data_IF_073504185121
#
_entry.id   IF_073504185121
#
_cell.length_a   1.000
_cell.length_b   1.000
_cell.length_c   1.000
_cell.angle_alpha   90.00
_cell.angle_beta   90.00
_cell.angle_gamma   90.00
#
_symmetry.space_group_name_H-M   'P 1'
#
loop_
_entity.id
_entity.type
_entity.pdbx_description
1 polymer ?
#
# COMPACT_ATOMS: atom_id res chain seq x y z
N UNK A 1 -14.78 62.82 -8.95
CA UNK A 1 -14.83 63.45 -7.69
C UNK A 1 -13.40 63.24 -6.67
N UNK A 2 -12.63 63.87 -7.13
CA UNK A 2 -11.99 64.68 -6.58
C UNK A 2 -10.76 64.32 -5.38
N UNK A 3 -9.24 64.06 -5.46
CA UNK A 3 -7.98 64.22 -4.49
C UNK A 3 -8.37 65.77 -3.81
N UNK A 4 -7.85 65.94 -2.67
CA UNK A 4 -6.35 66.41 -2.73
C UNK A 4 -5.95 66.07 -1.47
N UNK A 5 -4.63 65.63 -1.21
CA UNK A 5 -3.20 66.62 -1.46
C UNK A 5 -2.85 67.41 -0.31
N UNK A 6 -1.86 67.08 0.79
CA UNK A 6 -1.54 68.01 1.95
C UNK A 6 -0.34 67.80 2.34
N UNK A 7 0.85 68.42 2.04
CA UNK A 7 2.39 68.91 2.52
C UNK A 7 1.77 70.08 3.87
N UNK A 8 3.13 69.49 5.07
CA UNK A 8 3.87 70.69 5.13
C UNK A 8 5.38 69.62 5.41
N UNK A 9 6.67 70.11 5.84
CA UNK A 9 6.67 71.44 5.86
C UNK A 9 7.44 71.75 7.21
N UNK A 10 8.65 71.68 8.07
CA UNK A 10 9.77 72.50 7.17
C UNK A 10 10.22 73.76 8.57
N UNK A 11 11.50 73.47 9.16
CA UNK A 11 12.39 74.68 9.97
C UNK A 11 13.37 73.40 10.65
N UNK A 12 14.73 73.99 10.59
CA UNK A 12 15.76 74.53 10.83
C UNK A 12 15.75 75.23 12.57
N UNK A 13 16.48 75.56 13.10
CA UNK A 13 17.09 76.04 14.25
C UNK A 13 18.58 76.09 14.20
N UNK A 14 18.79 77.03 14.17
CA UNK A 14 20.75 77.40 14.26
C UNK A 14 20.58 78.26 15.33
N UNK A 15 21.73 78.32 16.11
CA UNK A 15 22.76 79.73 16.54
C UNK A 15 22.83 78.86 18.53
N UNK A 16 24.14 79.33 18.69
CA UNK A 16 24.88 79.04 19.74
C UNK A 16 25.81 78.95 20.21
N UNK A 17 26.63 80.66 19.45
CA UNK A 17 28.03 81.14 19.80
C UNK A 17 28.45 81.24 20.82
N UNK A 18 29.67 80.72 21.40
CA UNK A 18 30.42 81.63 22.67
C UNK A 18 32.20 81.01 22.39
N UNK A 19 32.42 82.08 22.26
CA UNK A 19 34.39 82.03 22.37
C UNK A 19 34.51 82.21 23.63
N UNK A 20 35.62 81.94 23.90
CA UNK A 20 36.47 82.41 25.03
C UNK A 20 38.12 81.45 25.01
N UNK A 21 38.96 81.88 24.90
CA UNK A 21 40.08 82.81 25.21
C UNK A 21 41.22 81.66 25.84
N UNK A 22 42.53 81.28 25.30
CA UNK A 22 43.55 81.47 25.19
C UNK A 22 44.27 80.56 26.80
N UNK A 23 44.58 79.42 26.93
CA UNK A 23 46.08 79.15 27.59
C UNK A 23 47.36 78.63 26.56
N UNK A 24 48.51 79.71 26.37
CA UNK A 24 49.27 79.07 26.06
C UNK A 24 50.13 77.82 26.80
N UNK A 25 49.93 76.70 26.68
CA UNK A 25 51.38 75.59 27.29
C UNK A 25 52.25 75.33 26.68
N UNK A 26 53.32 75.13 26.38
CA UNK A 26 54.35 74.66 25.91
C UNK A 26 54.63 73.69 27.13
N UNK A 27 54.70 72.63 25.76
CA UNK A 27 55.28 71.36 26.49
C UNK A 27 55.68 69.82 25.06
N UNK A 28 56.78 69.56 25.17
CA UNK A 28 57.53 68.63 24.64
C UNK A 28 57.02 67.55 23.06
N UNK A 29 57.85 67.89 22.33
CA UNK A 29 57.62 67.14 21.23
C UNK A 29 57.83 65.42 21.36
N UNK A 30 57.34 64.92 21.04
CA UNK A 30 57.09 63.45 20.61
C UNK A 30 57.29 63.00 19.70
N UNK A 31 58.41 62.39 18.91
CA UNK A 31 58.38 61.72 17.67
C UNK A 31 57.32 61.06 17.24
N UNK A 32 56.46 61.22 16.29
CA UNK A 32 55.37 60.54 15.72
C UNK A 32 56.12 59.75 14.65
N UNK A 33 57.10 58.77 14.86
CA UNK A 33 57.79 57.92 13.63
C UNK A 33 56.23 57.25 12.83
N UNK A 34 56.54 57.68 11.48
CA UNK A 34 55.77 57.52 9.99
C UNK A 34 56.62 56.30 9.70
N UNK A 35 56.11 54.84 10.57
CA UNK A 35 56.40 53.60 9.72
C UNK A 35 55.03 52.76 9.03
N UNK A 36 54.47 53.23 7.98
CA UNK A 36 53.86 51.92 6.85
C UNK A 36 54.68 50.96 6.57
N UNK A 37 54.55 49.86 6.88
CA UNK A 37 54.23 48.38 5.74
C UNK A 37 53.87 47.24 6.72
N UNK A 38 53.10 46.76 6.46
CA UNK A 38 52.45 45.12 6.35
C UNK A 38 51.13 44.93 6.81
N UNK A 39 50.14 44.99 5.66
CA UNK A 39 50.27 43.70 5.24
C UNK A 39 50.05 42.15 5.55
N UNK A 40 48.83 41.45 6.28
CA UNK A 40 48.66 40.61 6.31
C UNK A 40 49.32 40.06 7.36
N UNK A 41 48.68 40.03 8.24
CA UNK A 41 48.53 38.55 9.61
C UNK A 41 48.06 37.09 8.80
N UNK A 42 49.27 36.45 8.21
CA UNK A 42 48.81 34.80 7.76
C UNK A 42 48.77 34.41 9.21
N UNK A 43 47.94 33.34 9.52
CA UNK A 43 48.49 32.84 10.59
C UNK A 43 50.01 31.50 10.09
N UNK A 44 50.65 31.72 11.36
CA UNK A 44 51.77 30.78 10.66
C UNK A 44 51.18 29.87 10.44
N UNK A 45 51.50 28.97 9.44
CA UNK A 45 50.25 27.57 9.65
C UNK A 45 51.31 26.25 10.22
N UNK A 46 52.29 26.78 10.62
CA UNK A 46 53.35 25.98 11.48
C UNK A 46 52.87 25.70 12.56
N UNK A 47 51.85 26.69 13.46
CA UNK A 47 51.10 26.59 14.59
C UNK A 47 49.81 26.42 14.79
N UNK A 48 49.28 26.00 13.86
CA UNK A 48 48.06 25.38 13.50
C UNK A 48 47.52 24.42 14.20
N UNK A 49 46.06 24.16 14.22
CA UNK A 49 45.87 22.85 15.49
C UNK A 49 45.92 21.65 14.10
N UNK A 50 46.05 22.25 13.07
CA UNK A 50 45.85 20.91 11.94
C UNK A 50 47.92 20.52 11.63
N UNK A 51 48.48 21.49 11.77
CA UNK A 51 50.05 21.36 11.63
C UNK A 51 50.15 20.21 12.91
N UNK A 52 49.63 20.52 14.43
CA UNK A 52 49.66 20.13 15.60
C UNK A 52 49.32 18.75 15.32
N UNK A 53 48.58 18.26 14.54
CA UNK A 53 47.54 17.09 13.72
C UNK A 53 48.83 16.39 13.43
N UNK A 54 49.04 16.62 12.04
CA UNK A 54 49.70 16.50 11.41
C UNK A 54 51.21 15.99 11.86
N UNK A 55 51.67 16.49 13.11
CA UNK A 55 52.98 16.24 13.74
C UNK A 55 53.16 15.62 14.25
N UNK A 56 51.72 15.24 15.11
CA UNK A 56 51.30 14.32 15.88
C UNK A 56 51.56 12.83 15.05
N UNK A 57 50.64 12.76 14.15
CA UNK A 57 50.20 11.75 13.36
C UNK A 57 51.90 11.17 12.60
N UNK A 58 52.67 12.14 12.50
CA UNK A 58 54.46 11.40 12.17
C UNK A 58 55.08 10.99 12.74
N UNK A 59 54.64 11.46 14.28
CA UNK A 59 55.51 11.06 15.15
C UNK A 59 54.65 9.45 16.29
N UNK A 60 53.58 8.99 15.43
CA UNK A 60 53.17 8.17 15.91
C UNK A 60 52.22 7.05 15.04
N UNK A 61 53.43 6.94 13.92
CA UNK A 61 53.03 6.06 12.81
C UNK A 61 52.69 4.68 12.75
N UNK A 62 52.69 3.60 14.17
CA UNK A 62 52.06 2.81 14.81
C UNK A 62 50.55 2.76 14.81
N UNK A 63 50.28 4.06 15.79
CA UNK A 63 48.72 4.02 16.08
C UNK A 63 48.04 4.52 14.44
N UNK A 64 48.27 5.47 13.99
CA UNK A 64 47.98 5.95 12.60
C UNK A 64 47.87 4.58 11.74
N UNK A 65 48.70 3.68 11.95
CA UNK A 65 48.48 2.43 10.69
C UNK A 65 47.33 1.33 11.51
N UNK A 66 47.37 1.38 13.07
CA UNK A 66 46.10 1.00 13.46
C UNK A 66 44.96 1.26 13.65
N UNK A 67 44.81 2.30 13.65
CA UNK A 67 43.32 3.17 13.22
C UNK A 67 42.82 2.91 11.85
N UNK A 68 44.00 3.45 11.34
CA UNK A 68 43.65 3.24 9.84
C UNK A 68 43.32 1.45 9.22
N UNK A 69 43.57 1.07 10.00
CA UNK A 69 43.55 -0.90 9.76
C UNK A 69 41.67 -1.00 10.21
N UNK A 70 41.56 -0.77 11.55
CA UNK A 70 40.45 -0.80 12.34
C UNK A 70 39.59 -0.16 11.51
N UNK A 71 39.69 1.06 10.92
CA UNK A 71 38.81 1.84 9.97
C UNK A 71 38.48 0.98 8.32
N UNK A 72 39.61 0.45 7.97
CA UNK A 72 39.40 -0.30 7.11
C UNK A 72 38.59 -1.67 7.16
N UNK A 73 38.98 -2.46 8.37
CA UNK A 73 38.07 -3.53 9.09
C UNK A 73 36.46 -3.10 9.19
N UNK A 74 36.40 -1.85 9.63
CA UNK A 74 34.90 -1.13 9.98
C UNK A 74 34.52 -1.07 8.31
N UNK A 75 34.89 -0.45 7.81
CA UNK A 75 34.20 0.01 6.40
C UNK A 75 33.99 -1.77 5.64
N UNK A 76 35.14 -2.76 5.84
CA UNK A 76 34.85 -3.65 5.13
C UNK A 76 33.64 -4.63 5.42
N UNK A 77 33.76 -4.22 6.89
CA UNK A 77 32.33 -4.96 7.60
C UNK A 77 30.90 -4.26 7.46
N UNK A 78 31.08 -2.86 7.20
CA UNK A 78 29.72 -2.26 6.83
C UNK A 78 29.30 -2.41 5.59
N UNK A 79 30.66 -2.48 4.52
CA UNK A 79 29.94 -2.64 3.26
C UNK A 79 29.56 -4.30 2.67
N UNK A 80 30.01 -5.52 4.26
CA UNK A 80 29.71 -6.40 3.60
C UNK A 80 27.79 -6.74 4.10
N UNK A 81 27.53 -5.26 5.18
CA UNK A 81 26.36 -6.09 5.64
C UNK A 81 25.28 -4.50 5.10
N UNK A 82 26.03 -3.54 4.66
CA UNK A 82 24.91 -2.91 3.61
C UNK A 82 23.99 -3.38 2.73
N UNK A 83 22.65 -3.03 2.39
CA UNK A 83 21.96 -3.68 1.40
C UNK A 83 21.83 -3.01 0.23
N UNK A 84 21.87 -3.98 -0.78
CA UNK A 84 22.23 -3.34 -1.85
C UNK A 84 20.66 -3.65 -3.35
N UNK A 85 20.50 -2.65 -3.09
CA UNK A 85 19.33 -2.36 -4.29
C UNK A 85 19.70 -1.85 -5.61
N UNK A 86 18.77 -2.91 -6.83
CA UNK A 86 19.33 -2.52 -8.09
C UNK A 86 19.07 -0.82 -8.54
N UNK A 87 17.95 -0.41 -8.07
CA UNK A 87 17.18 0.81 -8.26
C UNK A 87 16.58 1.78 -6.84
N UNK A 88 16.74 2.46 -6.89
CA UNK A 88 16.17 3.70 -5.67
C UNK A 88 14.76 3.56 -5.62
N UNK A 89 14.13 3.47 -4.61
CA UNK A 89 12.92 3.11 -4.74
C UNK A 89 12.32 4.92 -4.73
N UNK A 90 12.07 5.27 -6.07
CA UNK A 90 11.59 6.53 -6.30
C UNK A 90 9.82 6.90 -6.28
N UNK A 91 9.22 5.90 -5.67
CA UNK A 91 7.66 5.88 -5.27
C UNK A 91 6.86 6.77 -4.82
N UNK A 92 6.05 7.60 -4.92
CA UNK A 92 5.32 7.92 -3.77
C UNK A 92 4.82 7.08 -2.75
N UNK A 93 4.72 7.77 -1.44
CA UNK A 93 3.67 7.22 -0.87
C UNK A 93 2.60 7.10 -1.05
N UNK A 94 1.78 5.76 -1.19
CA UNK A 94 0.24 6.03 -1.26
C UNK A 94 -0.37 5.16 -0.86
N UNK A 95 -1.50 5.03 -0.75
CA UNK A 95 -2.69 3.54 -0.74
C UNK A 95 -3.21 3.42 -1.40
N UNK A 96 -3.63 2.47 -1.88
CA UNK A 96 -4.34 1.87 -2.67
C UNK A 96 -5.83 1.28 -1.91
N UNK A 97 -7.00 1.39 -2.44
CA UNK A 97 -8.07 1.05 -1.96
C UNK A 97 -8.95 0.31 -3.00
N UNK A 98 -9.00 -1.26 -3.42
CA UNK A 98 -10.06 -1.67 -4.14
C UNK A 98 -11.15 -2.27 -3.64
N UNK A 99 -12.09 -1.50 -4.19
CA UNK A 99 -13.60 -2.08 -3.77
C UNK A 99 -14.60 -2.97 -4.52
N UNK A 100 -14.56 -4.32 -4.36
CA UNK A 100 -15.40 -4.72 -5.29
C UNK A 100 -16.68 -4.86 -5.27
N UNK A 101 -17.42 -4.21 -6.48
CA UNK A 101 -19.12 -4.16 -6.63
C UNK A 101 -19.73 -5.19 -7.80
N UNK A 102 -19.41 -6.46 -7.84
CA UNK A 102 -19.83 -7.27 -8.60
C UNK A 102 -21.12 -7.31 -9.77
N UNK A 103 -20.75 -6.99 -10.89
CA UNK A 103 -21.98 -6.50 -11.80
C UNK A 103 -22.35 -5.57 -11.91
N UNK A 104 -21.77 -4.56 -11.73
CA UNK A 104 -22.03 -3.16 -11.98
C UNK A 104 -21.35 -2.58 -13.35
N UNK A 105 -22.04 -1.92 -13.98
CA UNK A 105 -21.52 -0.94 -14.75
C UNK A 105 -20.35 0.09 -14.49
N UNK A 106 -19.15 0.47 -14.71
CA UNK A 106 -18.43 1.09 -14.88
C UNK A 106 -19.03 2.62 -14.34
N UNK A 107 -20.22 3.01 -14.59
CA UNK A 107 -20.73 4.50 -14.62
C UNK A 107 -21.85 4.37 -13.11
N UNK A 108 -22.21 3.04 -12.96
CA UNK A 108 -22.68 2.96 -11.16
C UNK A 108 -22.19 2.80 -10.37
N UNK A 109 -20.38 2.13 -10.69
CA UNK A 109 -19.61 2.22 -9.95
C UNK A 109 -18.96 3.76 -9.72
N UNK A 110 -19.02 4.54 -10.86
CA UNK A 110 -18.37 5.78 -10.25
C UNK A 110 -19.01 6.63 -9.68
N UNK A 111 -20.65 6.54 -9.70
CA UNK A 111 -21.34 7.27 -8.66
C UNK A 111 -21.79 7.04 -7.10
N UNK A 112 -21.71 5.68 -7.37
CA UNK A 112 -22.08 4.97 -5.80
C UNK A 112 -20.97 4.88 -5.03
N UNK A 113 -19.44 4.27 -5.67
CA UNK A 113 -18.42 3.93 -4.84
C UNK A 113 -17.54 4.73 -5.20
N UNK A 114 -16.62 5.02 -6.43
CA UNK A 114 -15.65 5.36 -6.89
C UNK A 114 -15.20 7.30 -6.19
N UNK A 115 -16.54 7.56 -6.35
CA UNK A 115 -16.87 9.36 -6.59
C UNK A 115 -16.72 9.48 -4.73
N UNK A 116 -17.77 9.12 -4.59
CA UNK A 116 -17.99 8.92 -2.87
C UNK A 116 -16.76 8.57 -1.71
N UNK A 117 -15.81 7.74 -2.38
CA UNK A 117 -14.53 7.55 -1.95
C UNK A 117 -13.51 8.56 -1.59
N UNK A 118 -13.41 8.74 -3.19
CA UNK A 118 -11.90 9.72 -3.53
C UNK A 118 -12.72 10.99 -2.78
N UNK A 119 -14.02 11.54 -3.08
CA UNK A 119 -14.29 13.10 -2.30
C UNK A 119 -13.70 13.07 -1.01
N UNK A 120 -14.15 11.96 -0.52
CA UNK A 120 -13.76 12.18 1.09
C UNK A 120 -12.83 11.42 1.65
N UNK A 121 -12.33 11.38 0.38
CA UNK A 121 -10.47 10.63 1.10
C UNK A 121 -9.63 11.64 0.79
N UNK A 122 -9.84 13.11 -0.04
CA UNK A 122 -9.04 14.14 -0.99
C UNK A 122 -9.24 15.09 0.72
N UNK A 123 -10.14 15.06 1.66
CA UNK A 123 -9.83 15.77 2.49
C UNK A 123 -9.04 15.04 3.68
N UNK A 124 -8.10 14.34 3.58
CA UNK A 124 -6.96 13.45 4.34
C UNK A 124 -5.99 14.40 4.49
N UNK A 125 -5.77 14.45 6.06
CA UNK A 125 -4.32 15.62 6.07
C UNK A 125 -2.95 14.75 5.21
N UNK A 126 -2.65 16.03 5.22
CA UNK A 126 -1.57 15.34 4.07
C UNK A 126 -0.99 14.61 2.53
N UNK A 127 -2.46 14.64 1.92
CA UNK A 127 -3.44 14.44 0.85
C UNK A 127 -2.37 15.07 -0.29
N UNK A 128 -1.92 14.65 -1.09
CA UNK A 128 -1.18 15.47 -2.24
C UNK A 128 -2.46 15.39 -3.53
N UNK A 129 -2.64 14.09 -3.98
CA UNK A 129 -3.50 14.07 -4.85
C UNK A 129 -4.54 12.37 -4.28
N UNK A 130 -5.64 12.28 -5.15
CA UNK A 130 -6.37 11.01 -5.38
C UNK A 130 -7.07 11.13 -6.24
N UNK A 131 -6.68 9.56 -7.26
CA UNK A 131 -6.81 9.25 -7.98
C UNK A 131 -8.14 7.57 -8.49
N UNK A 132 -8.92 8.04 -9.13
CA UNK A 132 -10.21 6.88 -9.25
C UNK A 132 -10.13 6.07 -10.51
N UNK A 133 -10.61 4.95 -10.39
CA UNK A 133 -10.43 4.70 -11.52
C UNK A 133 -11.88 3.22 -11.59
N UNK A 134 -12.56 3.33 -12.65
CA UNK A 134 -13.98 2.73 -12.01
C UNK A 134 -13.79 1.96 -13.01
N UNK A 135 -14.43 0.46 -13.31
CA UNK A 135 -14.00 -0.50 -13.64
C UNK A 135 -15.32 -1.45 -13.95
N UNK A 136 -15.66 -2.13 -14.50
CA UNK A 136 -16.88 -3.23 -14.55
C UNK A 136 -16.41 -3.83 -13.52
N UNK A 137 -17.45 -3.90 -12.28
CA UNK A 137 -17.77 -4.87 -11.32
C UNK A 137 -16.52 -4.19 -10.01
N UNK A 138 -15.81 -3.20 -10.73
CA UNK A 138 -14.96 -3.01 -9.40
C UNK A 138 -13.98 -1.38 -9.15
N UNK A 139 -14.02 -0.76 -8.36
CA UNK A 139 -13.18 0.74 -8.41
C UNK A 139 -11.93 0.37 -7.36
N UNK A 140 -10.61 1.09 -8.48
CA UNK A 140 -10.10 1.44 -7.70
C UNK A 140 -9.41 3.24 -6.88
N UNK A 141 -9.22 3.37 -6.14
CA UNK A 141 -8.89 4.22 -5.41
C UNK A 141 -7.39 4.63 -4.52
N UNK A 142 -6.64 5.58 -5.43
CA UNK A 142 -5.17 5.71 -5.06
C UNK A 142 -4.81 7.38 -4.22
N UNK A 143 -4.90 6.98 -3.13
CA UNK A 143 -4.70 8.09 -2.37
C UNK A 143 -3.42 7.89 -2.49
N UNK A 144 -2.56 9.00 -3.01
CA UNK A 144 -1.28 9.66 -2.60
C UNK A 144 -1.17 11.13 -1.89
N UNK A 145 0.07 10.53 -0.85
CA UNK A 145 0.14 11.64 0.22
C UNK A 145 1.59 12.19 -0.16
N UNK A 146 1.74 13.38 0.60
CA UNK A 146 2.99 14.35 0.52
C UNK A 146 3.98 13.19 0.59
N UNK A 147 4.90 14.31 0.00
CA UNK A 147 6.35 13.46 0.25
C UNK A 147 6.93 13.36 2.01
N UNK A 148 7.77 12.34 2.30
CA UNK A 148 8.18 12.31 3.74
C UNK A 148 6.66 11.82 4.52
N UNK A 149 5.93 11.29 4.19
CA UNK A 149 4.89 10.65 4.98
C UNK A 149 5.12 9.15 5.15
N UNK A 150 5.04 8.72 6.58
CA UNK A 150 5.03 7.53 6.91
C UNK A 150 4.41 6.83 6.23
N UNK A 151 3.98 5.55 4.88
CA UNK A 151 3.50 4.74 4.59
C UNK A 151 2.44 3.91 5.94
N UNK A 152 2.68 3.62 6.90
CA UNK A 152 1.81 2.82 7.88
C UNK A 152 0.97 4.06 8.44
N UNK A 153 1.14 5.42 8.64
CA UNK A 153 0.58 6.46 8.89
C UNK A 153 -0.63 6.73 8.07
N UNK A 154 0.20 6.78 6.67
CA UNK A 154 -1.11 6.90 5.77
C UNK A 154 -1.94 6.05 5.55
N UNK A 155 -1.68 4.60 5.94
CA UNK A 155 -2.92 3.30 5.74
C UNK A 155 -3.17 3.75 6.46
N UNK A 156 -3.12 4.24 8.12
CA UNK A 156 -3.57 4.13 9.10
C UNK A 156 -4.82 5.27 9.49
N UNK A 157 -4.53 6.43 9.02
CA UNK A 157 -5.25 6.99 8.34
C UNK A 157 -6.76 7.05 7.34
N UNK A 158 -6.41 5.86 5.86
CA UNK A 158 -7.22 5.38 5.41
C UNK A 158 -7.98 4.42 5.80
N UNK A 159 -8.17 3.57 6.74
CA UNK A 159 -8.25 2.55 7.26
C UNK A 159 -9.31 3.58 8.40
N UNK A 160 -9.05 4.57 9.26
CA UNK A 160 -9.72 5.43 9.77
C UNK A 160 -11.06 5.70 8.71
N UNK A 161 -10.87 6.35 7.87
CA UNK A 161 -11.67 6.77 6.71
C UNK A 161 -12.71 6.30 6.32
N UNK A 162 -12.42 5.18 6.07
CA UNK A 162 -12.60 3.62 5.54
C UNK A 162 -13.70 3.08 6.35
N UNK A 163 -13.91 3.34 7.77
CA UNK A 163 -14.19 3.13 9.03
C UNK A 163 -15.49 3.83 8.83
N UNK A 164 -15.75 4.96 8.45
CA UNK A 164 -16.49 5.74 8.79
C UNK A 164 -17.71 5.81 7.55
N UNK A 165 -16.84 6.07 6.32
CA UNK A 165 -17.59 5.33 4.95
C UNK A 165 -17.97 4.25 4.35
N UNK A 166 -17.69 3.50 5.03
CA UNK A 166 -18.15 1.94 5.17
C UNK A 166 -19.70 1.51 5.13
N UNK A 167 -20.34 2.55 5.76
CA UNK A 167 -22.15 2.52 5.99
C UNK A 167 -22.53 3.27 5.23
N UNK A 168 -22.09 4.13 4.30
CA UNK A 168 -22.10 5.02 3.20
C UNK A 168 -22.66 4.50 1.78
N UNK A 169 -21.80 3.27 2.00
CA UNK A 169 -21.35 2.30 0.55
C UNK A 169 -22.77 1.96 0.53
N UNK A 170 -22.82 1.37 -1.03
CA UNK A 170 -24.20 0.28 -0.95
C UNK A 170 -23.91 -0.94 -0.62
N UNK A 171 -24.93 -1.61 -0.28
CA UNK A 171 -24.80 -3.21 0.09
C UNK A 171 -23.89 -4.17 -0.87
N UNK A 172 -23.26 -4.99 -0.50
CA UNK A 172 -22.29 -5.46 -1.14
C UNK A 172 -21.09 -4.62 -2.05
N UNK A 173 -20.75 -3.67 -2.15
CA UNK A 173 -19.71 -3.23 -2.25
C UNK A 173 -18.56 -2.72 -0.54
N UNK A 174 -17.50 -3.90 -0.93
CA UNK A 174 -17.05 -3.73 0.00
C UNK A 174 -15.45 -3.42 0.10
N UNK A 175 -14.88 -2.43 0.53
CA UNK A 175 -13.53 -1.65 -0.04
C UNK A 175 -12.39 -2.46 1.05
N UNK A 176 -11.71 -2.68 0.43
CA UNK A 176 -10.01 -3.68 0.90
C UNK A 176 -8.77 -2.43 0.68
N UNK A 177 -8.00 -2.46 1.56
CA UNK A 177 -6.95 -1.75 1.34
C UNK A 177 -5.89 -2.48 0.81
N UNK A 178 -5.29 -2.26 -0.25
CA UNK A 178 -4.08 -3.07 -0.80
C UNK A 178 -2.98 -3.40 -0.14
N UNK A 179 -1.67 -3.96 -0.75
CA UNK A 179 -0.65 -4.78 0.21
C UNK A 179 -0.10 -3.26 0.33
N UNK A 180 0.97 -3.30 1.46
CA UNK A 180 1.84 -2.49 1.83
C UNK A 180 3.10 -2.41 1.21
N UNK A 181 2.98 -2.39 -0.18
CA UNK A 181 4.12 -2.46 -1.29
C UNK A 181 3.79 -1.47 -2.22
N UNK A 182 4.78 -0.63 -3.23
CA UNK A 182 4.97 0.10 -3.86
C UNK A 182 4.89 -0.77 -5.50
N UNK A 183 4.82 -0.07 -6.30
CA UNK A 183 4.56 -0.21 -7.21
C UNK A 183 5.90 -1.01 -8.19
N UNK A 184 6.92 -0.70 -7.63
CA UNK A 184 8.27 -1.30 -7.84
C UNK A 184 8.60 -2.64 -6.91
N UNK A 185 7.27 -3.06 -6.11
CA UNK A 185 7.56 -4.17 -5.56
C UNK A 185 7.50 -5.47 -6.49
N UNK A 186 7.55 -5.37 -7.42
CA UNK A 186 6.99 -6.94 -7.67
C UNK A 186 8.54 -7.83 -8.32
N UNK A 187 8.68 -8.56 -7.25
CA UNK A 187 10.52 -8.66 -7.52
C UNK A 187 10.53 -10.10 -7.86
N UNK A 188 9.69 -11.00 -8.06
CA UNK A 188 9.65 -12.43 -8.68
C UNK A 188 8.41 -12.75 -9.08
N UNK A 189 8.90 -13.06 -10.47
CA UNK A 189 7.52 -13.58 -11.35
C UNK A 189 7.65 -15.28 -11.98
N UNK A 190 6.74 -15.87 -11.73
CA UNK A 190 6.91 -17.30 -12.30
C UNK A 190 5.40 -18.00 -12.74
N UNK A 191 5.47 -18.92 -13.74
CA UNK A 191 4.56 -19.31 -14.24
C UNK A 191 4.42 -20.75 -14.03
N UNK A 192 3.50 -21.25 -14.07
CA UNK A 192 3.13 -22.52 -13.41
C UNK A 192 3.12 -23.92 -14.57
N UNK A 193 3.85 -24.38 -15.16
CA UNK A 193 3.86 -24.97 -16.44
C UNK A 193 4.34 -26.74 -16.23
N UNK A 194 3.02 -27.64 -16.48
CA UNK A 194 2.59 -28.52 -16.52
C UNK A 194 2.85 -29.17 -17.91
N UNK A 195 4.33 -30.03 -18.41
CA UNK A 195 4.45 -30.28 -19.45
C UNK A 195 3.82 -31.72 -19.53
N UNK A 196 3.59 -32.14 -18.73
CA UNK A 196 2.43 -33.04 -19.23
C UNK A 196 1.13 -33.29 -19.11
N UNK A 197 0.59 -32.09 -19.23
CA UNK A 197 -0.34 -31.46 -19.23
C UNK A 197 -1.69 -32.15 -18.38
N UNK A 198 -1.08 -33.14 -17.43
CA UNK A 198 -2.59 -33.87 -16.58
C UNK A 198 -2.94 -32.52 -15.50
N UNK A 199 -2.73 -32.15 -14.80
CA UNK A 199 -3.44 -30.96 -14.31
C UNK A 199 -4.11 -29.89 -15.52
N UNK A 200 -5.35 -29.25 -15.69
CA UNK A 200 -5.53 -28.19 -16.05
C UNK A 200 -5.45 -27.10 -15.53
N UNK A 201 -5.66 -25.89 -16.07
CA UNK A 201 -5.57 -24.60 -15.70
C UNK A 201 -6.39 -24.11 -14.12
N UNK A 202 -7.53 -24.93 -14.35
CA UNK A 202 -7.84 -24.93 -12.80
C UNK A 202 -7.37 -25.47 -11.45
N UNK A 203 -6.89 -26.96 -12.19
CA UNK A 203 -6.15 -27.44 -10.94
C UNK A 203 -4.67 -26.30 -10.67
N UNK A 204 -4.44 -26.16 -11.81
CA UNK A 204 -3.13 -25.66 -11.86
C UNK A 204 -3.36 -24.35 -11.06
N UNK A 205 -4.70 -23.41 -10.57
CA UNK A 205 -4.61 -22.22 -10.39
C UNK A 205 -4.68 -22.45 -8.74
N UNK A 206 -5.73 -23.37 -8.50
CA UNK A 206 -6.04 -24.34 -7.26
C UNK A 206 -4.74 -24.79 -6.17
N UNK A 207 -3.80 -24.96 -6.78
CA UNK A 207 -2.71 -25.02 -6.39
C UNK A 207 -1.85 -24.06 -6.34
N UNK A 208 -2.06 -22.69 -7.19
CA UNK A 208 -1.84 -21.95 -6.97
C UNK A 208 -2.04 -21.07 -5.76
N UNK A 209 -3.21 -20.96 -5.68
CA UNK A 209 -4.01 -20.26 -4.80
C UNK A 209 -4.60 -20.78 -3.14
N UNK A 210 -4.33 -21.82 -3.04
CA UNK A 210 -4.81 -23.02 -1.78
C UNK A 210 -3.19 -23.56 -1.67
N UNK A 211 -2.40 -23.20 -1.62
CA UNK A 211 -0.47 -23.71 -1.54
C UNK A 211 0.74 -22.87 -1.54
N UNK A 212 0.50 -22.49 -3.08
CA UNK A 212 2.09 -22.12 -3.34
C UNK A 212 1.45 -20.20 -2.77
N UNK A 213 0.55 -19.85 -2.79
CA UNK A 213 0.43 -18.45 -2.48
C UNK A 213 0.40 -18.03 -0.67
N UNK A 214 0.14 -19.37 -0.12
CA UNK A 214 0.16 -19.36 1.21
C UNK A 214 1.58 -19.67 1.69
N UNK A 215 2.10 -20.21 1.04
CA UNK A 215 3.87 -21.03 1.42
C UNK A 215 4.57 -19.63 1.08
N UNK A 216 4.41 -18.82 0.28
CA UNK A 216 5.51 -17.50 -0.57
C UNK A 216 5.01 -16.50 0.73
N UNK A 217 3.82 -16.25 1.15
CA UNK A 217 3.11 -15.16 1.91
C UNK A 217 3.85 -15.48 3.16
N UNK A 218 4.21 -16.61 3.51
CA UNK A 218 5.38 -16.38 5.16
C UNK A 218 6.42 -16.04 4.84
N UNK A 219 7.15 -15.99 4.24
CA UNK A 219 8.36 -15.38 3.26
C UNK A 219 8.50 -13.88 3.98
N UNK A 220 9.90 -13.40 4.68
CA UNK A 220 9.91 -12.15 5.33
C UNK A 220 10.10 -11.68 4.23
N UNK A 221 9.91 -10.07 4.51
CA UNK A 221 9.91 -8.87 3.69
C UNK A 221 8.61 -9.30 2.48
N UNK A 222 7.86 -10.50 2.15
CA UNK A 222 6.59 -10.10 1.06
C UNK A 222 5.45 -9.72 1.83
N UNK A 223 5.49 -8.45 0.86
CA UNK A 223 3.51 -8.02 1.43
C UNK A 223 2.40 -8.82 0.88
N UNK A 224 2.62 -9.46 -0.66
CA UNK A 224 1.92 -10.35 -1.16
C UNK A 224 2.28 -11.27 -2.18
N UNK A 225 1.65 -11.86 -2.32
CA UNK A 225 1.70 -12.89 -3.31
C UNK A 225 0.26 -13.02 -4.12
N UNK A 226 0.58 -12.24 -5.47
CA UNK A 226 -0.71 -12.39 -6.52
C UNK A 226 -0.98 -13.51 -7.26
N UNK A 227 -1.73 -14.16 -7.39
CA UNK A 227 -2.03 -15.04 -8.51
C UNK A 227 -2.83 -14.49 -9.73
N UNK A 228 -2.13 -14.71 -11.14
CA UNK A 228 -2.55 -14.24 -12.48
C UNK A 228 -2.87 -15.63 -13.26
N UNK A 229 -4.10 -15.05 -14.11
CA UNK A 229 -4.07 -16.06 -14.90
C UNK A 229 -4.68 -17.39 -14.98
N UNK A 230 -4.77 -18.24 -15.29
CA UNK A 230 -6.00 -19.42 -14.82
C UNK A 230 -7.21 -19.38 -14.96
N UNK A 231 -8.11 -20.82 -14.45
CA UNK A 231 -9.86 -21.24 -13.99
C UNK A 231 -9.49 -20.94 -12.83
N UNK A 232 -10.94 -20.21 -12.25
CA UNK A 232 -11.15 -20.27 -10.93
C UNK A 232 -12.16 -21.24 -10.43
N UNK A 233 -12.15 -22.43 -10.12
CA UNK A 233 -13.33 -23.51 -9.79
C UNK A 233 -14.53 -22.59 -9.41
N UNK A 234 -15.58 -22.45 -10.10
CA UNK A 234 -17.06 -22.29 -10.05
C UNK A 234 -18.05 -23.14 -10.34
N UNK A 235 -18.65 -23.44 -9.20
CA UNK A 235 -20.38 -24.32 -9.46
C UNK A 235 -21.13 -23.34 -10.23
N UNK A 236 -21.67 -23.07 -11.36
CA UNK A 236 -22.22 -23.44 -11.92
C UNK A 236 -24.41 -23.37 -12.26
N UNK A 237 -24.91 -22.58 -11.46
CA UNK A 237 -26.05 -23.01 -11.79
C UNK A 237 -27.11 -22.74 -13.01
N UNK A 238 -27.32 -23.51 -13.78
CA UNK A 238 -27.79 -22.96 -15.44
C UNK A 238 -29.27 -23.47 -15.42
N UNK A 239 -30.16 -22.13 -14.64
CA UNK A 239 -31.42 -22.26 -14.72
C UNK A 239 -32.10 -22.50 -15.85
N UNK A 240 -33.27 -23.44 -16.02
CA UNK A 240 -34.36 -23.48 -16.72
C UNK A 240 -35.60 -22.53 -16.84
N UNK A 241 -35.64 -21.53 -17.54
CA UNK A 241 -36.73 -21.38 -17.52
C UNK A 241 -38.13 -21.76 -17.57
N UNK A 242 -38.35 -22.71 -18.35
CA UNK A 242 -39.37 -23.81 -18.38
C UNK A 242 -39.67 -24.50 -17.45
N UNK A 243 -39.05 -25.07 -16.65
CA UNK A 243 -38.99 -25.84 -15.13
C UNK A 243 -39.10 -24.87 -14.40
N UNK A 244 -38.95 -23.30 -13.97
CA UNK A 244 -39.33 -22.24 -13.35
C UNK A 244 -40.62 -22.07 -13.26
N UNK A 245 -41.25 -21.81 -14.60
CA UNK A 245 -42.49 -21.69 -15.11
C UNK A 245 -43.66 -22.95 -14.81
N UNK A 246 -43.31 -24.58 -15.15
CA UNK A 246 -43.80 -26.00 -14.82
C UNK A 246 -44.21 -25.82 -13.66
N UNK A 247 -42.95 -25.52 -12.35
CA UNK A 247 -42.74 -25.32 -11.07
C UNK A 247 -43.45 -24.53 -10.02
N UNK A 248 -43.60 -22.99 -10.94
CA UNK A 248 -44.43 -21.76 -10.54
C UNK A 248 -42.98 -21.33 -8.91
N UNK A 249 -41.76 -21.44 -9.67
CA UNK A 249 -40.93 -21.08 -8.76
C UNK A 249 -40.21 -20.04 -9.58
N UNK A 250 -39.95 -19.02 -8.65
CA UNK A 250 -39.33 -17.26 -8.76
C UNK A 250 -37.83 -17.91 -8.76
N UNK A 251 -36.73 -17.55 -9.31
CA UNK A 251 -35.91 -16.68 -9.24
C UNK A 251 -35.35 -16.90 -7.78
N UNK A 252 -35.80 -16.00 -7.29
CA UNK A 252 -35.54 -15.17 -5.65
C UNK A 252 -35.68 -16.06 -4.61
N UNK A 253 -36.11 -17.46 -5.30
CA UNK A 253 -36.86 -18.86 -4.00
C UNK A 253 -35.02 -19.43 -4.16
N UNK A 254 -34.96 -19.48 -5.60
CA UNK A 254 -33.67 -20.32 -5.97
C UNK A 254 -32.46 -19.84 -5.36
N UNK A 255 -32.09 -18.48 -5.43
CA UNK A 255 -31.47 -18.03 -4.37
C UNK A 255 -31.11 -17.93 -3.21
N UNK A 256 -32.67 -17.46 -2.52
CA UNK A 256 -32.93 -18.03 -0.66
C UNK A 256 -32.28 -19.24 -0.57
N UNK A 257 -32.46 -20.34 -1.43
CA UNK A 257 -32.01 -21.97 -1.01
C UNK A 257 -30.92 -22.26 -0.83
N UNK A 258 -30.54 -21.65 -2.39
CA UNK A 258 -28.69 -22.22 -2.52
C UNK A 258 -28.39 -21.36 -0.82
N UNK A 259 -28.08 -20.53 -1.11
CA UNK A 259 -27.82 -19.44 0.19
C UNK A 259 -28.04 -20.10 1.34
N UNK A 260 -29.25 -20.79 1.40
CA UNK A 260 -29.72 -21.64 2.98
C UNK A 260 -29.10 -22.87 2.99
N UNK A 261 -28.21 -23.46 1.67
CA UNK A 261 -28.03 -24.61 1.67
C UNK A 261 -26.98 -25.14 1.84
N UNK A 262 -25.79 -23.81 2.38
CA UNK A 262 -24.64 -24.19 2.28
C UNK A 262 -24.17 -23.17 3.76
N UNK A 263 -24.82 -24.63 4.71
CA UNK A 263 -24.48 -23.57 6.34
C UNK A 263 -24.13 -25.03 7.43
N UNK A 264 -23.22 -24.95 8.57
CA UNK A 264 -22.87 -25.57 9.56
C UNK A 264 -23.26 -24.50 10.68
N UNK A 265 -24.03 -25.27 11.94
CA UNK A 265 -24.75 -24.89 12.93
C UNK A 265 -24.39 -25.84 14.09
N UNK A 266 -23.71 -25.08 15.18
CA UNK A 266 -23.76 -25.50 16.54
C UNK A 266 -24.52 -25.92 17.43
N UNK A 267 -24.68 -27.29 18.04
CA UNK A 267 -26.38 -27.76 18.66
C UNK A 267 -25.60 -27.34 20.69
N UNK A 268 -24.53 -26.45 20.71
CA UNK A 268 -24.10 -26.51 21.97
C UNK A 268 -23.41 -27.58 22.24
N UNK A 269 -23.17 -27.94 23.70
CA UNK A 269 -22.56 -29.14 24.46
C UNK A 269 -23.37 -30.11 25.16
N UNK A 270 -23.71 -31.22 24.89
CA UNK A 270 -24.20 -32.15 26.34
C UNK A 270 -23.25 -32.95 27.01
N UNK A 271 -23.75 -32.53 28.53
CA UNK A 271 -22.94 -33.01 29.41
C UNK A 271 -23.78 -34.85 29.98
N UNK A 272 -22.98 -35.47 29.76
CA UNK A 272 -23.30 -36.72 29.88
C UNK A 272 -22.11 -37.97 30.39
N UNK A 273 -22.32 -38.57 31.88
CA UNK A 273 -21.44 -38.77 32.59
C UNK A 273 -19.93 -38.31 32.95
N UNK A 274 -19.77 -36.92 33.38
CA UNK A 274 -18.60 -36.09 33.14
C UNK A 274 -18.02 -36.05 32.13
N UNK A 275 -18.88 -36.34 30.92
CA UNK A 275 -17.82 -35.76 29.76
C UNK A 275 -18.83 -34.83 28.98
N UNK A 276 -18.43 -33.69 28.31
CA UNK A 276 -19.06 -32.88 27.65
C UNK A 276 -19.29 -33.77 26.05
N UNK A 277 -20.20 -33.47 25.24
CA UNK A 277 -20.27 -33.88 23.95
C UNK A 277 -20.70 -32.66 22.58
N UNK A 278 -19.65 -32.23 21.93
CA UNK A 278 -20.19 -30.76 20.84
C UNK A 278 -21.17 -31.61 20.49
N UNK A 279 -22.45 -31.01 19.98
CA UNK A 279 -23.44 -31.46 19.31
C UNK A 279 -23.05 -30.02 17.89
N UNK A 280 -22.89 -31.02 16.50
CA UNK A 280 -22.04 -30.28 15.55
C UNK A 280 -23.60 -30.81 14.52
N UNK A 281 -23.82 -29.88 13.88
CA UNK A 281 -24.65 -30.18 12.78
C UNK A 281 -24.05 -29.94 11.19
N UNK A 282 -23.61 -30.64 9.93
CA UNK A 282 -23.14 -30.92 9.30
C UNK A 282 -24.13 -30.09 7.97
N UNK A 283 -23.66 -29.38 7.14
CA UNK A 283 -24.65 -28.92 5.59
C UNK A 283 -23.77 -28.38 5.05
N UNK A 284 -22.01 -28.31 5.10
CA UNK A 284 -21.60 -27.74 4.29
C UNK A 284 -21.97 -28.15 2.75
N UNK A 285 -21.85 -27.48 1.16
CA UNK A 285 -22.21 -28.23 0.15
C UNK A 285 -20.35 -28.59 -0.32
N UNK A 286 -19.92 -29.86 -0.70
CA UNK A 286 -18.48 -29.97 -0.83
C UNK A 286 -18.39 -30.20 -2.48
N UNK A 287 -19.83 -30.75 -2.48
CA UNK A 287 -19.93 -31.35 -4.34
C UNK A 287 -20.78 -30.95 -4.97
N UNK A 288 -20.66 -30.87 -6.55
CA UNK A 288 -21.62 -30.87 -6.97
C UNK A 288 -23.12 -31.58 -7.24
N UNK A 289 -22.84 -32.80 -6.63
CA UNK A 289 -24.56 -33.71 -6.18
C UNK A 289 -24.90 -32.91 -4.75
N UNK A 290 -24.37 -32.39 -3.78
CA UNK A 290 -24.87 -31.51 -2.87
C UNK A 290 -25.66 -30.35 -3.18
N UNK A 291 -25.30 -29.78 -4.00
CA UNK A 291 -26.09 -28.92 -4.92
C UNK A 291 -27.07 -29.54 -5.44
N UNK A 292 -27.10 -30.39 -6.05
CA UNK A 292 -28.36 -31.13 -7.33
C UNK A 292 -29.27 -31.04 -6.06
N UNK A 293 -28.99 -31.75 -5.53
CA UNK A 293 -30.40 -32.21 -3.80
C UNK A 293 -30.43 -31.26 -2.92
N UNK A 294 -30.07 -29.94 -3.31
CA UNK A 294 -31.05 -28.78 -2.45
C UNK A 294 -32.32 -28.33 -3.02
N UNK A 295 -33.35 -28.53 -2.02
CA UNK A 295 -34.72 -28.63 -1.96
C UNK A 295 -34.84 -27.62 -1.88
N UNK A 296 -36.02 -26.44 -3.16
CA UNK A 296 -36.53 -25.67 -3.71
C UNK A 296 -37.69 -25.24 -3.06
N UNK A 297 -38.59 -26.47 -3.60
CA UNK A 297 -39.75 -26.38 -2.74
C UNK A 297 -40.13 -27.55 -2.28
N UNK A 298 -41.76 -28.32 -1.91
CA UNK A 298 -42.02 -29.40 -1.75
C UNK A 298 -43.48 -28.81 -1.82
N UNK A 299 -44.43 -29.64 -2.79
CA UNK A 299 -45.17 -30.16 -2.98
C UNK A 299 -45.99 -31.06 -2.74
N UNK A 300 -47.21 -31.25 -1.81
CA UNK A 300 -47.65 -32.70 -1.48
C UNK A 300 -46.90 -33.36 -0.48
N UNK A 301 -45.58 -32.95 0.24
CA UNK A 301 -44.58 -34.15 0.29
C UNK A 301 -43.59 -34.67 -0.63
N UNK A 302 -43.76 -33.90 -1.92
CA UNK A 302 -43.07 -34.32 -3.16
C UNK A 302 -41.84 -33.29 -2.93
N UNK A 303 -40.81 -33.27 -2.52
CA UNK A 303 -39.74 -32.31 -3.09
C UNK A 303 -39.08 -31.68 -4.38
N UNK A 304 -39.21 -30.65 -4.63
CA UNK A 304 -39.11 -30.41 -6.30
C UNK A 304 -36.92 -29.51 -5.49
N UNK A 305 -36.50 -30.52 -6.14
CA UNK A 305 -34.79 -30.01 -6.02
C UNK A 305 -34.23 -29.10 -7.06
N UNK A 306 -32.78 -28.53 -6.64
CA UNK A 306 -32.37 -27.62 -7.70
C UNK A 306 -31.87 -28.30 -8.90
N UNK A 307 -31.81 -30.20 -8.81
CA UNK A 307 -32.01 -30.47 -10.24
C UNK A 307 -32.62 -30.65 -10.97
N UNK A 308 -33.91 -30.70 -10.64
CA UNK A 308 -34.94 -30.74 -11.64
C UNK A 308 -35.68 -29.56 -12.31
N UNK A 309 -35.02 -28.29 -11.54
CA UNK A 309 -35.21 -26.52 -12.29
C UNK A 309 -33.97 -26.40 -13.25
N UNK A 310 -32.34 -27.04 -12.38
CA UNK A 310 -31.15 -26.28 -12.87
C UNK A 310 -30.41 -27.45 -13.29
N UNK A 311 -29.21 -27.05 -14.07
CA UNK A 311 -28.16 -27.82 -14.58
C UNK A 311 -26.99 -27.39 -14.10
N UNK A 312 -26.58 -28.15 -12.40
CA UNK A 312 -25.16 -27.89 -12.00
C UNK A 312 -24.02 -28.12 -12.82
N UNK A 313 -23.01 -27.07 -13.35
CA UNK A 313 -21.79 -27.34 -14.04
C UNK A 313 -20.71 -26.86 -13.37
N UNK A 314 -19.49 -27.63 -13.10
CA UNK A 314 -18.33 -26.94 -12.74
C UNK A 314 -17.65 -26.17 -13.85
N UNK A 315 -17.57 -25.06 -13.57
CA UNK A 315 -16.79 -24.33 -15.06
C UNK A 315 -16.08 -23.58 -14.32
N UNK A 316 -15.26 -22.23 -15.51
CA UNK A 316 -14.36 -21.27 -15.06
C UNK A 316 -15.05 -19.98 -14.35
N UNK A 317 -15.30 -19.48 -13.14
CA UNK A 317 -15.37 -17.83 -12.83
C UNK A 317 -14.66 -17.51 -14.47
N UNK A 318 -15.83 -15.98 -14.48
CA UNK A 318 -15.54 -15.07 -15.13
C UNK A 318 -14.04 -14.08 -15.00
N UNK A 319 -12.95 -14.86 -15.67
CA UNK A 319 -11.76 -14.16 -16.08
C UNK A 319 -11.44 -12.29 -15.80
N UNK A 320 -10.53 -11.88 -14.92
CA UNK A 320 -10.21 -10.62 -15.49
C UNK A 320 -8.83 -10.59 -15.72
N UNK A 321 -8.19 -11.82 -16.21
CA UNK A 321 -6.77 -11.35 -16.65
C UNK A 321 -6.25 -13.35 -17.52
N UNK A 322 -5.49 -12.98 -18.66
CA UNK A 322 -5.02 -14.23 -18.83
C UNK A 322 -3.40 -13.99 -18.90
N UNK A 323 -2.49 -15.00 -18.89
CA UNK A 323 -1.44 -14.88 -18.86
C UNK A 323 -0.64 -16.23 -19.20
N UNK A 324 0.29 -16.33 -20.42
CA UNK A 324 0.46 -16.44 -21.10
C UNK A 324 1.96 -17.01 -21.29
N UNK A 325 3.02 -17.81 -21.68
CA UNK A 325 4.48 -18.49 -21.68
C UNK A 325 4.74 -18.82 -22.69
N UNK A 326 5.72 -18.09 -23.50
CA UNK A 326 6.98 -18.48 -24.90
C UNK A 326 5.83 -18.28 -25.99
N UNK A 327 4.75 -18.02 -26.09
CA UNK A 327 3.94 -18.44 -27.35
C UNK A 327 3.34 -19.84 -27.56
N UNK A 328 3.70 -20.78 -26.27
CA UNK A 328 3.30 -21.94 -26.10
C UNK A 328 2.05 -22.74 -25.27
N UNK A 329 1.26 -21.28 -25.08
CA UNK A 329 -0.36 -21.53 -24.35
C UNK A 329 -0.32 -20.77 -23.09
N UNK A 330 -1.71 -20.74 -22.62
CA UNK A 330 -2.47 -20.18 -21.49
C UNK A 330 -1.78 -20.91 -20.31
N UNK A 331 -1.19 -20.55 -19.01
CA UNK A 331 -0.85 -20.66 -17.64
C UNK A 331 -0.87 -19.76 -16.92
N UNK A 332 -0.78 -20.21 -15.57
CA UNK A 332 -1.08 -19.68 -14.07
C UNK A 332 0.62 -19.18 -13.63
N UNK A 333 0.26 -17.82 -13.22
CA UNK A 333 1.46 -17.23 -13.21
C UNK A 333 0.94 -16.69 -11.44
N UNK A 334 2.32 -16.98 -10.91
CA UNK A 334 2.21 -15.74 -9.26
C UNK A 334 3.36 -15.10 -9.55
N UNK A 335 2.98 -13.75 -8.90
CA UNK A 335 3.66 -12.39 -8.40
C UNK A 335 4.30 -12.02 -7.31
N UNK A 336 5.60 -12.27 -6.54
CA UNK A 336 5.88 -12.08 -5.59
C UNK A 336 5.98 -10.59 -5.48
N UNK A 337 5.30 -9.51 -4.37
CA UNK A 337 5.05 -8.25 -3.92
C UNK A 337 5.79 -8.37 -3.17
N UNK A 338 7.21 -7.42 -2.61
CA UNK A 338 8.12 -7.05 -1.58
C UNK A 338 7.25 -5.80 -1.04
N UNK A 339 7.31 -5.99 0.36
CA UNK A 339 6.90 -5.07 1.34
C UNK A 339 7.70 -3.53 1.42
N UNK A 340 7.20 -2.46 1.31
CA UNK A 340 7.77 -1.33 1.39
C UNK A 340 9.05 -1.20 2.74
N UNK A 341 10.27 -0.77 2.01
CA UNK A 341 11.59 -0.38 2.65
C UNK A 341 12.05 -1.91 3.08
N UNK A 342 11.91 -3.44 2.47
CA UNK A 342 12.79 -4.43 2.65
C UNK A 342 13.45 -4.69 1.55
N UNK A 343 14.32 -5.82 1.58
CA UNK A 343 15.38 -5.79 0.43
C UNK A 343 16.02 -7.36 0.80
#
# INVERSE_FOLDING_TARGET
MARPDGRHGGSRGEHGTRARQSACRSRALTETTVEGHDRLTGRDPSRSAVARLIAWSIENPVIVLMLASALGAAGWLAMQRTPLDAIPDLTDTQVIIRTDFPGQSPQIVEDLVTYPLSTNLLGLPRTKDVRGSSMFGTSFVYVIFEDDVDLYWGRARVVEALSRLGSELPPGATPQIGPDATGVGWIFQYALVDRSRRPDLAELRSLQDSYLKLELAGVEGVAEVASVGGFVREYQVLIDPNQLRAHDISIRRIVAAVRAASSEVGGRVLEQGESEFVIRSSGYVKDRFDLEQVVIHAEDGTPVTLADIARIVEGPALRRGIVELDGEGETVAGIVIMRDGEN
#
